data_IF_781317249755
#
_entry.id   IF_781317249755
#
_cell.length_a   1.000
_cell.length_b   1.000
_cell.length_c   1.000
_cell.angle_alpha   90.00
_cell.angle_beta   90.00
_cell.angle_gamma   90.00
#
_symmetry.space_group_name_H-M   'P 1'
#
loop_
_entity.id
_entity.type
_entity.pdbx_description
1 polymer ?
#
# COMPACT_ATOMS: atom_id res chain seq x y z
N UNK A 1 -21.34 18.24 5.90
CA UNK A 1 -20.24 18.00 5.05
C UNK A 1 -19.75 16.52 4.61
N UNK A 2 -20.66 16.80 3.07
CA UNK A 2 -20.09 15.40 2.26
C UNK A 2 -19.24 14.42 2.71
N UNK A 3 -19.10 13.17 2.43
CA UNK A 3 -18.15 12.07 2.34
C UNK A 3 -17.19 12.14 1.39
N UNK A 4 -15.98 11.81 1.35
CA UNK A 4 -15.07 11.85 0.61
C UNK A 4 -14.77 9.87 0.75
N UNK A 5 -14.95 9.05 -0.15
CA UNK A 5 -14.40 8.41 -0.34
C UNK A 5 -13.47 7.97 -1.05
N UNK A 6 -12.81 8.92 -1.79
CA UNK A 6 -11.44 8.92 -2.35
C UNK A 6 -10.57 9.54 -1.63
N UNK A 7 -10.65 9.83 -0.34
CA UNK A 7 -10.12 10.66 0.72
C UNK A 7 -10.52 10.27 1.76
N UNK A 8 -11.11 9.17 2.50
CA UNK A 8 -11.54 9.28 3.84
C UNK A 8 -11.08 9.27 4.89
N UNK A 9 -9.66 9.59 4.78
CA UNK A 9 -8.43 10.17 5.82
C UNK A 9 -8.78 11.32 5.75
N UNK A 10 -8.68 12.23 4.95
CA UNK A 10 -8.67 13.95 4.91
C UNK A 10 -9.82 13.93 5.61
N UNK A 11 -11.13 13.52 5.34
CA UNK A 11 -12.53 13.53 5.28
C UNK A 11 -12.01 13.58 7.07
N UNK A 12 -12.38 12.16 7.94
CA UNK A 12 -12.09 12.45 9.24
C UNK A 12 -11.17 13.79 9.86
N UNK A 13 -10.19 14.09 9.29
CA UNK A 13 -9.27 15.27 10.01
C UNK A 13 -9.97 16.38 9.95
N UNK A 14 -10.94 17.01 8.67
CA UNK A 14 -11.78 17.96 8.38
C UNK A 14 -13.01 17.49 9.38
N UNK A 15 -13.19 16.41 9.66
CA UNK A 15 -14.44 16.36 10.76
C UNK A 15 -13.77 16.52 12.06
N UNK A 16 -12.73 16.09 12.52
CA UNK A 16 -12.52 16.58 13.59
C UNK A 16 -11.79 17.95 13.98
N UNK A 17 -11.45 18.64 12.98
CA UNK A 17 -11.28 19.86 13.02
C UNK A 17 -12.33 20.98 13.44
N UNK A 18 -13.28 20.37 12.33
CA UNK A 18 -14.75 20.89 12.81
C UNK A 18 -15.26 20.91 14.08
N UNK A 19 -15.19 19.77 14.68
CA UNK A 19 -15.58 18.99 16.00
C UNK A 19 -14.58 20.20 17.09
N UNK A 20 -13.49 20.16 17.04
CA UNK A 20 -12.93 20.90 17.93
C UNK A 20 -13.42 22.63 18.09
N UNK A 21 -13.88 23.20 16.48
CA UNK A 21 -13.81 24.29 16.03
C UNK A 21 -15.35 24.89 16.80
N UNK A 22 -16.05 23.59 16.98
CA UNK A 22 -17.34 23.42 17.68
C UNK A 22 -17.57 23.03 19.26
N UNK A 23 -16.65 22.85 19.70
CA UNK A 23 -16.66 22.61 20.96
C UNK A 23 -17.44 21.18 21.12
N UNK A 24 -17.31 20.10 20.24
CA UNK A 24 -18.43 19.32 20.30
C UNK A 24 -17.70 18.14 21.01
N UNK A 25 -17.51 17.97 22.39
CA UNK A 25 -16.33 17.10 22.92
C UNK A 25 -16.96 15.45 23.36
N UNK A 26 -18.45 15.38 23.24
CA UNK A 26 -19.42 14.36 23.18
C UNK A 26 -18.73 13.46 22.10
N UNK A 27 -18.28 12.32 22.57
CA UNK A 27 -17.61 10.96 21.53
C UNK A 27 -19.32 10.30 21.03
N UNK A 28 -20.31 10.99 21.61
CA UNK A 28 -21.78 10.06 21.07
C UNK A 28 -21.75 11.08 20.39
N UNK A 29 -21.98 12.29 20.23
CA UNK A 29 -22.29 13.07 19.37
C UNK A 29 -21.30 13.22 17.94
N UNK A 30 -20.03 12.89 18.55
CA UNK A 30 -19.10 13.13 16.93
C UNK A 30 -19.23 11.85 16.40
N UNK A 31 -19.63 10.51 16.74
CA UNK A 31 -20.27 9.51 16.16
C UNK A 31 -21.34 9.41 15.34
N UNK A 32 -22.71 10.21 15.80
CA UNK A 32 -23.98 10.74 15.47
C UNK A 32 -23.95 11.22 14.01
N UNK A 33 -22.71 12.70 14.10
CA UNK A 33 -22.73 13.30 13.04
C UNK A 33 -21.93 12.40 12.08
N UNK A 34 -20.88 12.00 12.32
CA UNK A 34 -20.36 10.44 10.79
C UNK A 34 -21.24 10.14 10.31
N UNK A 35 -22.04 9.10 11.31
CA UNK A 35 -22.81 8.57 10.71
C UNK A 35 -23.78 8.80 9.95
N UNK A 36 -24.51 10.34 10.14
CA UNK A 36 -25.33 10.64 9.60
C UNK A 36 -25.02 11.24 8.34
N UNK A 37 -23.53 11.57 7.67
CA UNK A 37 -22.70 11.53 6.68
C UNK A 37 -22.25 10.44 5.93
N UNK A 38 -22.30 9.60 6.34
CA UNK A 38 -22.24 8.09 5.97
C UNK A 38 -22.74 7.51 4.73
N UNK A 39 -22.32 7.33 3.54
CA UNK A 39 -23.23 6.45 2.46
C UNK A 39 -23.03 5.38 2.89
N UNK A 40 -24.31 4.36 2.11
CA UNK A 40 -24.82 3.29 2.79
C UNK A 40 -24.37 1.97 2.82
N UNK A 41 -23.04 2.25 1.37
CA UNK A 41 -21.90 1.36 1.69
C UNK A 41 -21.12 1.02 3.20
N UNK A 42 -20.84 1.94 3.99
CA UNK A 42 -20.17 1.72 4.95
C UNK A 42 -21.23 1.47 6.28
N UNK A 43 -22.58 1.61 6.07
CA UNK A 43 -23.35 0.89 7.22
C UNK A 43 -22.80 0.06 8.41
N UNK A 44 -22.63 -1.05 7.19
CA UNK A 44 -21.94 -2.55 8.25
C UNK A 44 -20.80 -2.23 9.20
N UNK A 45 -20.20 -0.76 8.94
CA UNK A 45 -19.35 -1.01 10.04
C UNK A 45 -19.79 -0.04 11.25
N UNK A 46 -21.06 0.38 11.12
CA UNK A 46 -21.72 1.35 12.27
C UNK A 46 -22.55 -0.54 12.82
N UNK A 47 -21.79 -0.76 14.45
CA UNK A 47 -22.47 -2.12 15.18
C UNK A 47 -23.14 -1.71 15.83
N UNK A 48 -24.17 -2.10 16.57
CA UNK A 48 -25.32 -1.73 17.31
C UNK A 48 -24.87 -1.12 18.75
N UNK A 49 -23.99 -2.38 18.57
CA UNK A 49 -23.09 -1.92 20.17
C UNK A 49 -21.98 -0.26 20.57
N UNK A 50 -21.42 0.25 19.37
CA UNK A 50 -21.07 1.68 19.58
C UNK A 50 -22.13 2.50 19.79
N UNK A 51 -23.71 2.33 19.99
CA UNK A 51 -24.65 3.27 20.76
C UNK A 51 -24.66 2.60 21.95
N UNK A 52 -24.53 1.90 22.55
CA UNK A 52 -24.08 1.41 24.02
C UNK A 52 -23.19 2.01 25.03
N UNK A 53 -24.09 2.09 26.32
CA UNK A 53 -22.70 2.59 27.21
C UNK A 53 -21.39 2.31 27.55
N UNK A 54 -21.44 1.12 26.85
CA UNK A 54 -20.49 0.04 27.49
C UNK A 54 -19.00 0.63 26.95
N UNK A 55 -19.36 1.49 25.69
CA UNK A 55 -17.67 1.84 24.58
C UNK A 55 -17.61 2.72 25.42
N UNK A 56 -16.38 2.87 25.50
CA UNK A 56 -15.54 3.81 26.00
C UNK A 56 -15.09 5.10 24.88
N UNK A 57 -15.28 4.73 23.81
CA UNK A 57 -14.70 5.65 22.40
C UNK A 57 -15.36 4.74 21.10
N UNK A 58 -16.88 5.16 21.06
CA UNK A 58 -17.32 4.85 19.87
C UNK A 58 -16.98 4.75 18.76
N UNK A 59 -16.52 6.55 18.43
CA UNK A 59 -16.12 7.11 17.10
C UNK A 59 -15.20 6.93 16.91
N UNK A 60 -13.81 6.88 17.55
CA UNK A 60 -12.33 6.14 17.38
C UNK A 60 -12.51 4.16 16.83
N UNK A 61 -13.40 4.02 17.32
CA UNK A 61 -13.89 2.56 16.99
C UNK A 61 -14.41 2.45 15.63
N UNK A 62 -15.36 3.60 15.21
CA UNK A 62 -15.96 3.66 14.23
C UNK A 62 -14.47 3.85 12.98
N UNK A 63 -13.97 4.88 13.33
CA UNK A 63 -13.05 5.68 12.61
C UNK A 63 -12.04 4.35 12.13
N UNK A 64 -11.54 3.51 13.13
CA UNK A 64 -10.40 2.34 12.68
C UNK A 64 -11.07 1.91 11.76
N UNK A 65 -12.65 0.88 12.43
CA UNK A 65 -13.37 0.36 10.99
C UNK A 65 -13.41 0.79 9.75
N UNK A 66 -13.91 2.35 9.52
CA UNK A 66 -13.58 2.60 8.07
C UNK A 66 -12.41 2.81 7.65
N UNK A 67 -11.78 3.55 8.21
CA UNK A 67 -10.41 3.32 7.58
C UNK A 67 -9.66 1.63 7.43
N UNK A 68 -9.48 0.71 7.83
CA UNK A 68 -9.04 -0.58 8.07
C UNK A 68 -9.76 -1.09 6.24
N UNK A 69 -11.06 -1.05 6.47
CA UNK A 69 -10.88 -1.14 5.02
C UNK A 69 -10.82 -0.22 3.52
N UNK A 70 -10.31 0.50 3.77
CA UNK A 70 -9.66 1.10 3.04
C UNK A 70 -8.23 0.76 2.74
N UNK A 71 -7.61 0.17 3.78
CA UNK A 71 -6.52 -0.74 3.81
C UNK A 71 -6.69 -1.96 2.86
N UNK A 72 -7.28 -2.74 3.15
CA UNK A 72 -8.37 -4.00 2.82
C UNK A 72 -8.39 -3.69 1.06
N UNK A 73 -8.91 -3.02 1.08
CA UNK A 73 -9.16 -2.29 -0.44
C UNK A 73 -7.82 -2.00 -1.58
N UNK A 74 -6.96 -1.65 -0.78
CA UNK A 74 -5.78 -0.87 -1.66
C UNK A 74 -4.83 -2.02 -1.60
N UNK A 75 -4.86 -3.40 -0.48
CA UNK A 75 -4.43 -4.41 -0.22
C UNK A 75 -4.99 -5.46 -2.08
N UNK A 76 -6.36 -4.89 -1.79
CA UNK A 76 -6.93 -6.28 -2.65
C UNK A 76 -6.36 -5.34 -4.55
N UNK A 77 -6.34 -4.30 -4.66
CA UNK A 77 -5.90 -3.36 -6.24
C UNK A 77 -4.37 -3.75 -6.13
N UNK A 78 -3.29 -3.92 -5.13
CA UNK A 78 -2.63 -4.04 -5.28
C UNK A 78 -1.91 -5.64 -5.64
N UNK A 79 -2.58 -6.38 -5.18
CA UNK A 79 -2.65 -7.90 -5.62
C UNK A 79 -2.92 -8.17 -6.84
N UNK A 80 -4.21 -7.72 -7.22
CA UNK A 80 -4.18 -7.09 -8.59
C UNK A 80 -3.57 -6.55 -9.64
N UNK A 81 -2.59 -5.60 -9.41
CA UNK A 81 -1.64 -4.51 -10.03
C UNK A 81 -0.41 -5.97 -10.37
N UNK A 82 -0.10 -6.80 -8.84
CA UNK A 82 0.99 -7.43 -8.93
C UNK A 82 0.54 -8.75 -9.40
N UNK A 83 -0.50 -9.33 -9.92
CA UNK A 83 -1.14 -10.30 -10.46
C UNK A 83 -0.68 -10.08 -12.12
N UNK A 84 -0.85 -8.88 -12.64
CA UNK A 84 -0.47 -8.45 -13.98
C UNK A 84 0.72 -8.01 -14.31
N UNK A 85 1.61 -7.73 -13.37
CA UNK A 85 3.65 -7.73 -13.57
C UNK A 85 3.90 -8.70 -13.70
N UNK A 86 4.80 -8.75 -14.95
CA UNK A 86 5.78 -9.58 -14.97
C UNK A 86 7.11 -9.37 -14.59
N UNK A 87 7.41 -10.14 -13.16
CA UNK A 87 8.69 -10.02 -12.23
C UNK A 87 9.99 -9.67 -12.80
N UNK A 88 9.86 -10.16 -13.69
CA UNK A 88 11.48 -10.64 -14.30
C UNK A 88 11.80 -9.68 -15.84
N UNK A 89 11.18 -9.02 -16.20
CA UNK A 89 10.71 -7.62 -17.23
C UNK A 89 10.73 -6.13 -16.71
N UNK A 90 9.52 -6.14 -15.49
CA UNK A 90 9.52 -5.05 -14.84
C UNK A 90 10.70 -4.33 -14.11
N UNK A 91 11.08 -2.83 -14.54
CA UNK A 91 11.63 -2.10 -13.20
C UNK A 91 10.97 -2.20 -11.92
N UNK A 92 11.62 -1.86 -10.44
CA UNK A 92 11.20 -1.94 -9.45
C UNK A 92 10.77 -0.28 -9.34
N UNK A 93 11.53 0.61 -9.34
CA UNK A 93 10.92 1.49 -9.31
C UNK A 93 9.74 2.09 -10.53
N UNK A 94 9.52 1.38 -11.49
CA UNK A 94 8.13 1.56 -12.37
C UNK A 94 6.99 0.80 -11.38
N UNK A 95 7.44 -0.27 -11.00
CA UNK A 95 6.41 -1.15 -10.34
C UNK A 95 5.78 -0.25 -8.86
N UNK A 96 6.80 0.41 -8.31
CA UNK A 96 6.96 0.88 -6.72
C UNK A 96 5.73 2.46 -7.23
N UNK A 97 6.15 2.75 -8.46
CA UNK A 97 5.55 3.98 -9.28
C UNK A 97 3.75 3.83 -9.35
N UNK A 98 3.33 2.12 -10.08
CA UNK A 98 2.27 2.05 -10.20
C UNK A 98 1.64 1.40 -8.85
N UNK A 99 1.85 1.19 -7.99
CA UNK A 99 1.70 0.77 -6.67
C UNK A 99 1.37 2.36 -6.05
N UNK A 100 1.72 3.22 -5.77
CA UNK A 100 1.43 4.53 -5.92
C UNK A 100 0.38 5.12 -6.81
N UNK A 101 0.22 4.72 -7.56
CA UNK A 101 -1.11 5.31 -8.30
C UNK A 101 -2.10 4.41 -7.85
N UNK A 102 -2.11 2.82 -7.53
CA UNK A 102 -2.97 2.38 -7.23
C UNK A 102 -3.79 2.95 -5.81
N UNK A 103 -2.85 2.97 -4.79
CA UNK A 103 -3.06 2.78 -3.91
C UNK A 103 -3.20 4.75 -2.81
N UNK A 104 -2.72 5.53 -4.00
CA UNK A 104 -2.92 7.35 -3.44
C UNK A 104 -1.40 7.26 -2.66
N UNK A 105 -0.65 8.45 -3.37
CA UNK A 105 0.59 8.72 -2.69
C UNK A 105 0.79 9.28 -1.21
N UNK A 106 -0.47 9.26 -0.55
CA UNK A 106 -1.31 9.86 1.24
C UNK A 106 -0.61 8.37 1.49
N UNK A 107 -1.65 7.13 1.76
CA UNK A 107 -1.69 6.11 1.83
C UNK A 107 -0.45 5.22 1.93
N UNK A 108 0.38 5.27 1.10
CA UNK A 108 1.51 4.82 0.70
C UNK A 108 2.54 4.92 1.69
N UNK A 109 2.65 6.12 2.13
CA UNK A 109 3.63 5.91 2.92
C UNK A 109 3.84 4.89 4.78
N UNK A 110 2.89 4.53 4.50
CA UNK A 110 2.54 3.91 6.17
C UNK A 110 3.18 2.72 6.33
N UNK A 111 3.66 2.46 5.84
CA UNK A 111 5.01 1.13 5.74
C UNK A 111 4.20 -0.22 5.50
N UNK A 112 3.01 0.08 5.49
CA UNK A 112 1.96 -1.31 5.17
C UNK A 112 2.32 -1.91 3.76
N UNK A 113 3.01 -1.23 2.40
CA UNK A 113 3.35 -1.57 1.30
C UNK A 113 4.79 -1.95 1.33
N UNK A 114 5.80 -2.07 2.11
CA UNK A 114 6.98 -2.24 2.20
C UNK A 114 7.29 -3.93 1.81
N UNK A 115 6.40 -4.78 2.57
CA UNK A 115 6.15 -6.03 2.35
C UNK A 115 5.82 -6.75 1.14
N UNK A 116 4.60 -6.51 0.64
CA UNK A 116 3.96 -6.46 -0.73
C UNK A 116 5.29 -6.44 -2.06
N UNK A 117 5.60 -5.07 -1.85
CA UNK A 117 6.63 -4.85 -2.61
C UNK A 117 7.78 -5.88 -2.72
N UNK A 118 8.48 -5.37 -1.57
CA UNK A 118 9.63 -6.95 -1.37
C UNK A 118 9.18 -8.13 -1.97
N UNK A 119 8.01 -9.05 -1.90
CA UNK A 119 7.37 -10.04 -1.72
C UNK A 119 7.61 -10.58 -3.58
N UNK A 120 7.04 -9.28 -4.28
CA UNK A 120 7.14 -9.50 -5.81
C UNK A 120 8.83 -9.63 -6.70
N UNK A 121 9.61 -8.95 -6.00
CA UNK A 121 11.20 -8.83 -6.80
C UNK A 121 11.65 -10.39 -6.61
N UNK A 122 12.72 -11.09 -7.33
CA UNK A 122 13.56 -11.76 -7.91
C UNK A 122 13.62 -12.33 -6.43
N UNK A 123 13.79 -13.22 -6.23
CA UNK A 123 14.43 -14.34 -4.82
C UNK A 123 15.96 -13.72 -4.54
N UNK A 124 16.56 -13.62 -5.55
CA UNK A 124 17.81 -13.10 -5.49
C UNK A 124 18.05 -12.01 -5.36
N UNK A 125 16.97 -10.74 -5.08
CA UNK A 125 17.14 -9.69 -4.83
C UNK A 125 16.41 -9.02 -3.71
N UNK A 126 15.50 -10.11 -3.60
CA UNK A 126 14.77 -10.32 -1.89
C UNK A 126 15.83 -10.75 -0.87
N UNK A 127 16.51 -11.41 -1.06
CA UNK A 127 17.51 -12.26 -0.28
C UNK A 127 18.72 -10.75 0.19
N UNK A 128 19.09 -9.76 -0.69
CA UNK A 128 19.99 -8.44 -0.50
C UNK A 128 19.47 -7.55 -0.13
N UNK A 129 18.18 -7.23 -0.24
CA UNK A 129 17.15 -6.39 0.55
C UNK A 129 16.77 -6.31 1.84
N UNK A 130 16.97 -7.62 2.31
CA UNK A 130 15.95 -8.06 3.60
C UNK A 130 17.16 -7.17 4.49
N UNK A 131 18.60 -7.36 4.52
CA UNK A 131 19.12 -6.45 5.48
C UNK A 131 19.05 -4.96 5.37
N UNK A 132 18.49 -4.60 4.66
CA UNK A 132 18.05 -3.12 4.43
C UNK A 132 16.77 -2.57 3.93
N UNK A 133 15.42 -3.51 5.03
CA UNK A 133 14.13 -3.43 5.76
C UNK A 133 14.27 -1.72 5.89
N UNK A 134 14.91 -1.38 6.57
CA UNK A 134 14.63 0.02 7.48
C UNK A 134 14.72 1.08 6.44
N UNK A 135 15.38 0.96 5.33
CA UNK A 135 15.34 2.43 4.17
C UNK A 135 13.95 2.65 3.71
N UNK A 136 14.03 3.91 3.05
CA UNK A 136 13.11 3.81 2.17
C UNK A 136 12.83 3.48 0.97
N UNK A 137 11.43 3.22 0.88
CA UNK A 137 10.82 2.43 -0.10
C UNK A 137 11.62 2.55 -1.63
N UNK A 138 11.95 3.64 -2.11
CA UNK A 138 12.14 4.97 -3.08
C UNK A 138 13.88 4.19 -3.30
N UNK A 139 14.50 3.79 -1.93
CA UNK A 139 16.07 3.41 -1.87
C UNK A 139 16.03 1.94 -2.04
N UNK A 140 15.04 1.44 -1.73
CA UNK A 140 14.58 -0.09 -1.95
C UNK A 140 14.44 -0.60 -3.43
N UNK A 141 13.74 0.41 -3.99
CA UNK A 141 13.69 0.35 -5.52
C UNK A 141 14.45 0.71 -6.13
N UNK A 142 15.42 1.66 -5.58
CA UNK A 142 16.53 2.09 -6.92
C UNK A 142 17.95 1.01 -6.37
N UNK A 143 17.62 0.54 -5.12
CA UNK A 143 18.39 -0.52 -5.35
C UNK A 143 18.32 -2.11 -6.14
N UNK A 144 17.02 -2.04 -5.77
CA UNK A 144 16.39 -3.23 -6.83
C UNK A 144 16.73 -3.43 -8.19
N UNK A 145 16.42 -2.37 -8.74
CA UNK A 145 16.68 -1.90 -10.05
C UNK A 145 18.48 -2.33 -10.52
N UNK A 146 19.35 -1.91 -9.60
CA UNK A 146 20.56 -1.90 -9.77
C UNK A 146 21.62 -3.49 -9.49
N UNK A 147 20.63 -4.07 -9.20
CA UNK A 147 20.94 -5.76 -8.82
C UNK A 147 20.21 -6.34 -10.33
N UNK A 148 19.02 -6.17 -10.48
CA UNK A 148 18.68 -6.36 -11.31
C UNK A 148 19.14 -5.97 -12.81
N UNK A 149 20.05 -4.82 -13.03
CA UNK A 149 20.77 -4.90 -14.28
C UNK A 149 22.16 -5.69 -14.06
N UNK A 150 23.03 -5.88 -12.91
CA UNK A 150 23.93 -6.58 -12.38
C UNK A 150 23.77 -8.18 -13.22
N UNK A 151 22.37 -8.56 -12.31
CA UNK A 151 22.00 -9.82 -13.01
C UNK A 151 21.84 -10.44 -14.58
N UNK A 152 20.84 -9.20 -15.17
CA UNK A 152 20.79 -9.23 -16.51
C UNK A 152 22.40 -8.99 -17.41
N UNK A 153 23.08 -8.36 -17.05
CA UNK A 153 24.70 -8.31 -17.89
C UNK A 153 25.45 -9.46 -17.49
N UNK A 154 25.34 -10.14 -16.35
CA UNK A 154 25.89 -11.32 -16.12
C UNK A 154 25.35 -12.43 -16.92
N UNK A 155 24.35 -12.18 -17.08
CA UNK A 155 23.04 -13.71 -17.84
C UNK A 155 23.70 -13.38 -19.42
N UNK A 156 23.66 -12.31 -19.98
CA UNK A 156 23.78 -12.44 -21.28
C UNK A 156 25.55 -12.52 -21.50
N UNK A 157 26.56 -11.83 -20.68
CA UNK A 157 27.81 -12.30 -21.16
C UNK A 157 28.12 -13.92 -20.78
N UNK A 158 27.23 -14.58 -20.07
CA UNK A 158 27.56 -16.07 -19.81
C UNK A 158 26.73 -17.00 -21.41
N UNK A 159 25.87 -16.72 -22.03
CA UNK A 159 25.11 -16.95 -23.08
C UNK A 159 26.36 -16.53 -24.37
N UNK A 160 26.82 -15.25 -24.22
CA UNK A 160 27.52 -15.00 -25.08
C UNK A 160 28.79 -16.29 -25.10
N UNK A 161 29.27 -16.42 -23.99
CA UNK A 161 30.32 -17.02 -23.51
C UNK A 161 30.21 -18.65 -24.38
N UNK A 162 29.02 -19.38 -23.92
CA UNK A 162 28.69 -20.59 -24.25
C UNK A 162 28.46 -20.45 -25.92
N UNK A 163 27.67 -19.40 -26.40
CA UNK A 163 27.77 -19.13 -28.02
C UNK A 163 28.73 -19.52 -28.99
N UNK A 164 29.83 -19.00 -28.47
CA UNK A 164 31.27 -19.05 -28.92
C UNK A 164 32.09 -20.36 -28.48
N UNK A 165 32.24 -20.73 -27.17
CA UNK A 165 32.67 -22.39 -26.86
C UNK A 165 31.41 -23.30 -27.60
N UNK A 166 30.74 -23.01 -28.26
CA UNK A 166 29.66 -24.14 -28.85
C UNK A 166 30.30 -24.28 -30.73
N UNK A 167 30.48 -22.91 -31.11
CA UNK A 167 31.17 -22.74 -32.83
C UNK A 167 32.51 -22.55 -32.94
N UNK A 168 33.61 -23.27 -31.64
CA UNK A 168 34.67 -23.61 -31.72
C UNK A 168 34.95 -25.39 -31.64
N UNK A 169 33.52 -25.71 -31.59
CA UNK A 169 33.65 -27.25 -31.23
C UNK A 169 33.17 -27.87 -32.71
N UNK A 170 33.10 -26.93 -33.54
CA UNK A 170 32.61 -27.70 -34.94
C UNK A 170 33.30 -27.29 -35.93
N UNK A 171 34.54 -26.71 -36.04
CA UNK A 171 35.83 -26.86 -36.33
C UNK A 171 36.64 -27.47 -36.30
#
# INVERSE_FOLDING_TARGET
MPFWPDDIEAWFCCAEAYFHEHGVIDTRAQLLAVVKELPREFNRYVTPSMFTSNVSEPYETLKRSILNRGDLTDRQRLDQLFYNIDPQHSSAKNMLQRMREVVGLRTFDKGLFKQPFLSKLPQQVQAVLVSFQNNALDELAASADRILEITKSSTNEFFQSKKSLKRLRIL
#
